data_IF_308255565483
#
_entry.id   IF_308255565483
#
_cell.length_a   1.000
_cell.length_b   1.000
_cell.length_c   1.000
_cell.angle_alpha   90.00
_cell.angle_beta   90.00
_cell.angle_gamma   90.00
#
_symmetry.space_group_name_H-M   'P 1'
#
loop_
_entity.id
_entity.type
_entity.pdbx_description
1 polymer ?
#
# COMPACT_ATOMS: atom_id res chain seq x y z
N UNK A 1 15.45 10.20 -4.79
CA UNK A 1 15.21 11.51 -5.28
C UNK A 1 15.32 11.92 -6.46
N UNK A 2 15.97 11.11 -7.53
CA UNK A 2 16.12 11.38 -9.06
C UNK A 2 14.80 10.47 -9.43
N UNK A 3 14.31 9.67 -9.19
CA UNK A 3 13.30 9.36 -9.97
C UNK A 3 11.92 9.60 -9.54
N UNK A 4 11.40 10.61 -8.57
CA UNK A 4 10.30 11.19 -7.87
C UNK A 4 10.82 12.56 -7.46
N UNK A 5 10.16 13.06 -7.75
CA UNK A 5 9.91 14.69 -7.11
C UNK A 5 9.10 15.22 -6.09
N UNK A 6 9.02 14.29 -4.68
CA UNK A 6 8.84 13.84 -3.65
C UNK A 6 9.03 15.35 -2.85
N UNK A 7 7.79 15.93 -2.55
CA UNK A 7 7.61 17.25 -1.69
C UNK A 7 6.73 16.98 -0.20
N UNK A 8 6.32 18.20 0.26
CA UNK A 8 5.14 18.09 1.47
C UNK A 8 4.10 18.11 0.79
N UNK A 9 3.85 18.63 -0.58
CA UNK A 9 1.90 18.60 -1.36
C UNK A 9 1.86 17.23 -1.84
N UNK A 10 2.93 16.32 -2.07
CA UNK A 10 2.52 14.83 -3.03
C UNK A 10 3.16 14.03 -2.14
N UNK A 11 3.92 13.45 -1.05
CA UNK A 11 4.15 12.99 -0.36
C UNK A 11 4.42 12.86 0.86
N UNK A 12 4.13 12.30 1.90
CA UNK A 12 4.33 12.43 3.24
C UNK A 12 4.87 10.36 3.77
N UNK A 13 5.50 10.45 5.09
CA UNK A 13 5.68 8.98 5.61
C UNK A 13 5.50 9.02 6.95
N UNK A 14 5.23 8.19 7.69
CA UNK A 14 4.79 7.77 9.11
C UNK A 14 5.78 6.95 9.70
N UNK A 15 6.52 7.09 10.71
CA UNK A 15 7.21 6.15 11.67
C UNK A 15 6.53 6.24 13.22
N UNK A 16 6.48 5.21 13.80
CA UNK A 16 6.13 4.61 15.00
C UNK A 16 7.23 4.44 16.02
N UNK A 17 7.81 4.69 17.07
CA UNK A 17 8.78 4.39 18.02
C UNK A 17 8.22 4.14 18.92
N UNK A 18 9.18 3.11 19.13
CA UNK A 18 8.75 2.16 20.69
C UNK A 18 9.33 2.18 21.67
N UNK A 19 8.73 2.13 22.97
CA UNK A 19 9.61 2.39 24.76
C UNK A 19 11.09 2.90 24.56
N UNK A 20 11.75 2.30 23.63
CA UNK A 20 13.10 2.20 23.89
C UNK A 20 13.82 2.94 22.34
N UNK A 21 12.94 3.76 21.75
CA UNK A 21 12.91 4.75 20.48
C UNK A 21 13.29 4.11 19.16
N UNK A 22 13.07 2.65 19.27
CA UNK A 22 13.37 1.89 18.34
C UNK A 22 12.27 1.97 16.94
N UNK A 23 12.00 2.24 16.34
CA UNK A 23 11.23 1.98 14.67
C UNK A 23 10.53 0.72 15.05
N UNK A 24 9.07 1.05 15.48
CA UNK A 24 8.36 -0.18 14.91
C UNK A 24 7.59 -0.27 13.90
N UNK A 25 7.38 0.53 13.30
CA UNK A 25 6.30 0.68 12.03
C UNK A 25 6.84 1.87 11.34
N UNK A 26 6.68 1.49 10.04
CA UNK A 26 6.75 2.42 9.00
C UNK A 26 5.23 2.41 7.88
N UNK A 27 5.50 3.42 7.19
CA UNK A 27 4.27 3.69 6.06
C UNK A 27 4.35 4.88 5.35
N UNK A 28 4.34 4.67 3.76
CA UNK A 28 4.50 6.25 2.93
C UNK A 28 3.21 6.35 2.08
N UNK A 29 2.95 7.46 1.83
CA UNK A 29 1.74 7.89 0.56
C UNK A 29 2.81 8.73 -0.33
N UNK A 30 1.99 8.41 -1.59
CA UNK A 30 2.81 8.88 -2.37
C UNK A 30 1.70 9.47 -3.52
N UNK A 31 1.70 10.50 -4.29
CA UNK A 31 1.13 10.91 -5.44
C UNK A 31 1.48 10.44 -6.44
N UNK A 32 0.36 10.24 -7.13
CA UNK A 32 0.69 9.54 -8.84
C UNK A 32 -0.54 10.30 -9.38
N UNK A 33 0.24 11.47 -10.19
CA UNK A 33 -1.05 12.16 -11.15
C UNK A 33 -1.08 11.91 -12.64
N UNK A 34 -1.98 10.92 -12.47
CA UNK A 34 -2.24 10.06 -13.40
C UNK A 34 -3.67 10.62 -14.65
N UNK A 35 -3.94 11.84 -14.43
CA UNK A 35 -4.63 12.68 -15.65
C UNK A 35 -5.60 11.64 -16.08
N UNK A 36 -5.61 11.57 -17.55
CA UNK A 36 -6.34 10.89 -18.20
C UNK A 36 -6.17 9.27 -18.37
N UNK A 37 -4.92 9.03 -17.50
CA UNK A 37 -4.00 7.71 -18.08
C UNK A 37 -4.92 6.44 -17.30
N UNK A 38 -4.90 5.38 -17.50
CA UNK A 38 -5.49 4.90 -16.42
C UNK A 38 -4.32 4.23 -15.48
N UNK A 39 -4.50 3.76 -13.96
CA UNK A 39 -3.75 2.92 -13.50
C UNK A 39 -2.76 1.90 -13.96
N UNK A 40 -3.52 1.10 -14.82
CA UNK A 40 -3.19 -0.03 -15.52
C UNK A 40 -2.28 0.43 -16.76
N UNK A 41 -1.96 1.18 -16.98
CA UNK A 41 -1.30 1.99 -18.23
C UNK A 41 -0.30 2.15 -17.94
N UNK A 42 0.07 3.13 -16.45
CA UNK A 42 0.87 3.68 -15.79
C UNK A 42 1.77 2.67 -14.87
N UNK A 43 0.99 1.50 -14.50
CA UNK A 43 1.52 0.46 -14.05
C UNK A 43 2.51 -0.73 -15.01
N UNK A 44 2.05 -1.13 -15.98
CA UNK A 44 2.44 -1.34 -17.48
C UNK A 44 3.56 -1.32 -17.47
N UNK A 45 4.13 -0.36 -17.31
CA UNK A 45 5.51 0.68 -17.53
C UNK A 45 6.71 0.76 -16.74
N UNK A 46 6.02 1.42 -15.45
CA UNK A 46 6.34 1.27 -14.04
C UNK A 46 6.30 0.25 -12.94
N UNK A 47 5.87 -0.62 -12.77
CA UNK A 47 5.32 -1.40 -12.22
C UNK A 47 6.68 -1.48 -10.91
N UNK A 48 8.41 -1.92 -11.74
CA UNK A 48 9.35 -1.98 -11.16
C UNK A 48 9.95 -0.84 -9.79
N UNK A 49 9.24 0.42 -9.94
CA UNK A 49 9.18 0.94 -9.01
C UNK A 49 8.17 0.71 -7.52
N UNK A 50 7.63 -0.27 -7.42
CA UNK A 50 6.87 -0.61 -6.66
C UNK A 50 7.05 -2.13 -5.90
N UNK A 51 8.83 -2.30 -5.73
CA UNK A 51 8.98 -3.04 -5.64
C UNK A 51 9.08 -3.08 -3.52
N UNK A 52 9.13 -4.71 -2.69
CA UNK A 52 8.94 -4.28 -1.56
C UNK A 52 10.48 -4.38 -1.12
N UNK A 53 10.78 -3.58 -0.61
CA UNK A 53 12.78 -3.41 0.22
C UNK A 53 13.02 -4.86 0.86
N UNK A 54 14.14 -5.72 0.09
CA UNK A 54 14.58 -6.70 1.21
C UNK A 54 14.58 -8.06 0.13
N UNK A 55 13.77 -8.25 -0.17
CA UNK A 55 14.11 -9.63 -1.34
C UNK A 55 14.65 -9.01 -2.62
N UNK A 56 15.77 -10.04 -3.05
CA UNK A 56 16.44 -9.74 -4.40
C UNK A 56 15.78 -10.28 -5.31
N UNK A 57 15.12 -9.19 -6.02
CA UNK A 57 14.28 -9.55 -7.15
C UNK A 57 14.89 -9.21 -8.24
N UNK A 58 14.64 -10.45 -9.14
CA UNK A 58 15.00 -10.47 -10.67
C UNK A 58 13.69 -9.78 -11.26
N UNK A 59 13.67 -8.25 -11.74
CA UNK A 59 13.01 -7.24 -12.36
C UNK A 59 12.97 -7.56 -13.76
N UNK A 60 13.82 -8.26 -14.74
CA UNK A 60 12.92 -8.69 -15.88
C UNK A 60 12.10 -10.13 -15.93
N UNK A 61 12.67 -11.01 -15.12
CA UNK A 61 11.82 -12.03 -15.08
C UNK A 61 10.33 -11.80 -13.98
N UNK A 62 10.22 -10.72 -13.64
CA UNK A 62 8.73 -10.16 -13.05
C UNK A 62 7.93 -9.53 -13.77
N UNK A 63 6.52 -9.69 -13.27
CA UNK A 63 5.07 -9.33 -14.16
C UNK A 63 4.60 -8.20 -13.27
N UNK A 64 4.05 -7.57 -14.18
CA UNK A 64 2.35 -6.90 -13.42
C UNK A 64 1.48 -7.49 -14.93
N UNK A 65 0.17 -7.48 -13.89
CA UNK A 65 -0.90 -7.94 -14.85
C UNK A 65 -1.99 -6.85 -14.38
N UNK A 66 -2.57 -6.08 -14.92
CA UNK A 66 -3.89 -4.91 -14.82
C UNK A 66 -4.93 -6.02 -14.45
N UNK A 67 -5.54 -6.24 -13.41
CA UNK A 67 -6.71 -6.18 -13.31
C UNK A 67 -7.94 -5.62 -13.58
N UNK A 68 -9.46 -5.57 -13.58
CA UNK A 68 -10.09 -4.41 -13.89
C UNK A 68 -10.78 -3.16 -13.60
N UNK A 69 -10.39 -3.30 -12.14
CA UNK A 69 -10.40 -1.98 -11.34
C UNK A 69 -9.36 -0.98 -11.63
N UNK A 70 -8.05 -1.67 -11.84
CA UNK A 70 -6.86 -0.93 -12.31
C UNK A 70 -7.24 -0.14 -13.67
N UNK A 71 -7.75 -0.61 -14.45
CA UNK A 71 -8.20 0.05 -15.85
C UNK A 71 -8.88 1.15 -15.72
N UNK A 72 -9.99 1.65 -14.52
CA UNK A 72 -10.97 2.44 -14.66
C UNK A 72 -10.44 3.32 -13.21
N UNK A 73 -9.22 3.30 -12.85
CA UNK A 73 -8.68 4.20 -12.12
C UNK A 73 -8.07 4.81 -12.68
N UNK A 74 -8.34 6.78 -11.86
CA UNK A 74 -7.47 7.56 -13.24
C UNK A 74 -7.31 8.76 -11.97
N UNK A 75 -6.77 9.92 -12.65
CA UNK A 75 -6.98 11.16 -11.85
C UNK A 75 -5.82 11.27 -11.15
N UNK A 76 -6.16 12.30 -9.67
CA UNK A 76 -5.06 12.16 -8.56
C UNK A 76 -5.05 10.71 -7.79
N UNK A 77 -4.09 9.94 -7.87
CA UNK A 77 -3.95 8.38 -7.40
C UNK A 77 -2.63 8.78 -5.94
N UNK A 78 -3.12 8.11 -5.23
CA UNK A 78 -2.17 7.65 -3.97
C UNK A 78 -1.82 6.24 -3.99
N UNK A 79 -0.23 6.25 -3.93
CA UNK A 79 0.08 4.67 -3.79
C UNK A 79 0.70 4.85 -2.09
N UNK A 80 -0.24 3.65 -1.42
CA UNK A 80 0.24 3.99 0.09
C UNK A 80 0.99 2.03 0.08
N UNK A 81 2.33 1.92 0.37
CA UNK A 81 3.21 1.53 0.63
C UNK A 81 4.03 1.49 1.67
N UNK A 82 4.91 0.75 1.98
CA UNK A 82 6.12 0.96 2.78
C UNK A 82 5.37 0.51 4.17
N UNK A 83 4.66 -0.14 4.22
CA UNK A 83 3.87 -0.84 5.82
C UNK A 83 4.67 -1.98 5.80
N UNK A 84 5.23 -1.18 7.21
CA UNK A 84 5.96 -2.74 7.67
C UNK A 84 5.71 -2.79 9.45
N UNK A 85 5.43 -3.13 10.27
CA UNK A 85 5.27 -3.25 11.52
C UNK A 85 6.40 -4.68 11.86
N UNK A 86 7.15 -3.91 13.28
CA UNK A 86 8.16 -5.08 13.80
C UNK A 86 7.79 -6.07 14.01
N UNK A 87 8.50 -7.13 14.49
CA UNK A 87 7.86 -8.86 14.87
C UNK A 87 9.04 -8.90 15.85
N UNK A 88 9.41 -8.11 16.54
CA UNK A 88 10.27 -8.64 17.46
C UNK A 88 9.28 -8.41 19.00
N UNK A 89 9.20 -9.56 19.35
CA UNK A 89 8.23 -9.96 20.86
C UNK A 89 7.16 -10.17 20.29
N UNK A 90 6.28 -10.13 19.18
CA UNK A 90 5.11 -10.35 19.13
C UNK A 90 3.97 -9.31 19.68
N UNK A 91 4.72 -7.93 20.21
CA UNK A 91 3.68 -7.32 21.17
C UNK A 91 2.98 -6.24 19.73
N UNK A 92 3.42 -5.83 18.69
CA UNK A 92 2.84 -5.04 17.86
C UNK A 92 2.14 -5.58 16.54
N UNK A 93 2.60 -6.86 15.93
CA UNK A 93 1.68 -7.53 14.82
C UNK A 93 0.56 -8.64 15.26
N UNK A 94 -0.27 -8.48 15.12
CA UNK A 94 -1.50 -9.37 15.88
C UNK A 94 -2.37 -8.33 16.75
N UNK A 95 -1.75 -7.30 17.32
CA UNK A 95 -2.67 -6.58 18.37
C UNK A 95 -3.30 -5.33 17.78
N UNK A 96 -4.15 -5.19 16.35
CA UNK A 96 -5.40 -4.60 15.85
C UNK A 96 -3.95 -3.08 15.64
N UNK A 97 -2.92 -2.87 16.12
CA UNK A 97 -2.06 -1.20 15.74
C UNK A 97 -1.66 -1.16 14.22
N UNK A 98 -1.31 -1.96 13.78
CA UNK A 98 -1.50 -1.91 12.15
C UNK A 98 -2.61 -0.91 11.39
N UNK A 99 -3.69 -1.91 11.77
CA UNK A 99 -5.22 -1.14 11.17
C UNK A 99 -5.55 0.28 11.95
N UNK A 100 -5.60 0.27 13.08
CA UNK A 100 -5.22 1.54 13.63
C UNK A 100 -4.00 2.94 12.47
N UNK A 101 -2.80 2.51 13.03
CA UNK A 101 -2.01 3.20 12.04
C UNK A 101 -1.96 3.51 10.70
N UNK A 102 -2.76 1.98 9.79
CA UNK A 102 -3.10 2.12 8.28
C UNK A 102 -4.00 3.27 7.98
N UNK A 103 -5.20 3.57 9.04
CA UNK A 103 -6.45 4.19 8.63
C UNK A 103 -5.84 5.74 9.18
N UNK A 104 -4.90 5.93 10.41
CA UNK A 104 -4.53 7.10 10.28
C UNK A 104 -3.60 7.15 9.25
N UNK A 105 -3.24 6.86 8.39
CA UNK A 105 -2.49 6.99 7.04
C UNK A 105 -3.76 7.81 6.13
N UNK A 106 -4.43 7.20 5.83
CA UNK A 106 -5.81 7.10 5.08
C UNK A 106 -6.11 8.62 5.70
N UNK A 107 -6.20 8.75 7.19
CA UNK A 107 -6.98 9.85 7.39
C UNK A 107 -6.18 11.46 6.86
N UNK A 108 -4.73 11.54 6.92
CA UNK A 108 -3.98 12.71 6.65
C UNK A 108 -3.69 12.33 5.11
N UNK A 109 -4.03 10.93 4.15
CA UNK A 109 -4.02 11.15 3.15
C UNK A 109 -5.33 11.89 2.49
N UNK A 110 -6.77 11.27 2.72
CA UNK A 110 -7.69 12.45 2.71
C UNK A 110 -7.43 13.96 2.88
N UNK A 111 -7.04 14.45 4.23
CA UNK A 111 -6.57 15.36 4.69
C UNK A 111 -5.66 16.14 3.83
N UNK A 112 -4.12 15.53 3.35
CA UNK A 112 -3.20 17.00 2.99
C UNK A 112 -3.38 16.33 1.13
N UNK A 113 -3.73 15.54 0.73
CA UNK A 113 -3.31 15.03 -0.49
C UNK A 113 -4.90 14.58 -1.37
N UNK A 114 -5.58 14.92 -1.19
CA UNK A 114 -7.30 14.72 -1.27
C UNK A 114 -7.31 13.48 -2.70
N UNK A 115 -6.60 12.56 -2.30
CA UNK A 115 -6.42 11.98 -3.79
C UNK A 115 -8.23 10.99 -4.37
N UNK A 116 -8.59 10.69 -5.64
CA UNK A 116 -8.87 10.13 -5.97
C UNK A 116 -8.94 8.91 -5.66
N UNK A 117 -8.02 8.02 -5.90
CA UNK A 117 -8.37 6.71 -5.58
C UNK A 117 -6.79 6.68 -4.82
N UNK A 118 -6.80 5.96 -3.63
CA UNK A 118 -5.62 5.33 -3.14
C UNK A 118 -5.64 3.51 -3.56
N UNK A 119 -4.13 2.92 -3.64
CA UNK A 119 -3.71 1.77 -3.97
C UNK A 119 -2.70 1.39 -3.64
N UNK A 120 -2.12 0.30 -3.48
CA UNK A 120 -0.92 -0.25 -2.85
C UNK A 120 -0.91 -1.92 -3.31
N UNK A 121 0.26 -2.38 -3.26
CA UNK A 121 0.69 -3.91 -3.53
C UNK A 121 0.58 -4.56 -1.96
N UNK A 122 -0.26 -6.11 -1.83
CA UNK A 122 -0.07 -6.52 -0.60
C UNK A 122 0.47 -7.93 -0.99
N UNK A 123 1.51 -8.61 -0.02
CA UNK A 123 2.30 -9.99 -0.61
C UNK A 123 0.97 -10.89 0.02
N UNK A 124 0.92 -12.17 -1.34
CA UNK A 124 0.07 -13.07 -0.77
C UNK A 124 0.16 -13.61 1.05
N UNK A 125 1.12 -13.87 1.67
CA UNK A 125 1.46 -14.26 2.75
C UNK A 125 0.56 -13.29 3.60
N UNK A 126 0.70 -12.10 3.06
CA UNK A 126 -0.27 -11.38 4.47
C UNK A 126 -1.44 -10.72 4.10
N UNK A 127 -1.60 -11.00 3.11
CA UNK A 127 -3.21 -10.63 2.52
C UNK A 127 -3.93 -11.55 2.93
N UNK A 128 -3.34 -12.88 2.72
CA UNK A 128 -4.57 -14.23 3.20
C UNK A 128 -4.15 -14.12 4.77
N UNK A 129 -4.08 -13.35 5.56
CA UNK A 129 -4.17 -12.95 7.10
C UNK A 129 -5.00 -11.85 7.03
N UNK A 130 -5.83 -10.89 6.14
CA UNK A 130 -6.86 -10.35 6.17
C UNK A 130 -6.13 -9.05 6.51
N UNK A 131 -5.03 -8.61 6.10
CA UNK A 131 -4.05 -7.53 6.06
C UNK A 131 -4.75 -6.13 5.92
N UNK A 132 -5.40 -6.41 4.65
CA UNK A 132 -6.53 -5.53 3.91
C UNK A 132 -7.47 -4.81 4.53
N UNK A 133 -8.26 -6.24 4.63
CA UNK A 133 -9.79 -5.72 5.20
C UNK A 133 -9.70 -5.30 6.66
N UNK A 134 -8.65 -5.18 7.49
CA UNK A 134 -8.25 -4.67 8.69
C UNK A 134 -7.65 -3.45 8.50
N UNK A 135 -7.16 -3.07 7.21
CA UNK A 135 -6.74 -1.54 7.33
C UNK A 135 -8.36 -0.66 6.81
N UNK A 136 -8.87 -1.50 6.37
CA UNK A 136 -10.24 -1.09 5.66
C UNK A 136 -10.32 -0.67 4.32
N UNK A 137 -9.16 -1.54 3.42
CA UNK A 137 -9.53 -1.37 1.68
C UNK A 137 -10.35 -2.26 1.53
N UNK A 138 -11.29 -1.30 0.28
CA UNK A 138 -12.55 -1.98 -0.14
C UNK A 138 -12.96 -3.11 -1.35
N UNK A 139 -11.64 -2.78 -2.00
CA UNK A 139 -11.00 -3.64 -3.64
C UNK A 139 -9.94 -4.29 -3.21
N UNK A 140 -9.76 -5.22 -4.00
CA UNK A 140 -8.36 -6.68 -4.06
C UNK A 140 -8.93 -7.60 -5.42
N UNK A 141 -7.48 -6.78 -5.81
CA UNK A 141 -7.12 -7.87 -7.33
C UNK A 141 -6.35 -8.81 -7.04
N UNK A 142 -6.32 -10.15 -7.21
CA UNK A 142 -5.76 -10.75 -7.18
C UNK A 142 -4.50 -11.12 -8.25
N UNK A 143 -3.46 -11.45 -7.68
CA UNK A 143 -1.76 -12.00 -8.40
C UNK A 143 -2.04 -10.97 -9.83
N UNK A 144 -1.82 -9.29 -9.17
CA UNK A 144 -2.10 -8.22 -9.93
C UNK A 144 -0.48 -8.29 -10.37
N UNK A 145 0.32 -8.80 -8.97
CA UNK A 145 2.00 -8.63 -9.70
C UNK A 145 2.81 -9.94 -9.05
N UNK A 146 3.94 -10.05 -9.86
CA UNK A 146 4.68 -11.48 -9.69
C UNK A 146 5.48 -10.92 -9.58
N UNK A 147 7.01 -10.72 -8.54
CA UNK A 147 8.05 -10.46 -7.97
C UNK A 147 9.39 -12.09 -8.17
N UNK A 148 9.85 -12.13 -8.86
CA UNK A 148 10.74 -13.15 -9.50
C UNK A 148 11.54 -12.78 -8.05
N UNK A 149 12.37 -13.90 -7.77
CA UNK A 149 13.53 -13.83 -6.90
C UNK A 149 14.43 -14.19 -7.50
N UNK A 150 15.78 -14.14 -8.02
CA UNK A 150 17.25 -14.78 -8.12
C UNK A 150 17.44 -16.27 -7.53
N UNK A 151 16.94 -15.93 -6.37
CA UNK A 151 17.79 -17.38 -5.45
C UNK A 151 16.69 -18.00 -4.94
N UNK A 152 15.11 -18.07 -5.57
CA UNK A 152 13.99 -18.48 -5.27
C UNK A 152 13.12 -19.38 -6.04
N UNK A 153 13.03 -20.49 -6.54
CA UNK A 153 12.03 -20.73 -7.60
C UNK A 153 10.39 -20.38 -7.24
N UNK A 154 9.87 -19.99 -6.16
CA UNK A 154 8.32 -19.44 -6.03
C UNK A 154 8.63 -17.99 -5.67
N UNK A 155 8.16 -17.06 -6.90
CA UNK A 155 7.52 -16.39 -7.19
C UNK A 155 6.87 -15.26 -5.62
N UNK A 156 7.06 -13.74 -5.10
CA UNK A 156 6.10 -13.59 -4.40
C UNK A 156 5.71 -12.81 -5.14
N UNK A 157 4.19 -13.62 -4.97
CA UNK A 157 2.76 -12.56 -5.65
C UNK A 157 2.07 -12.42 -5.06
N UNK A 158 1.78 -10.85 -5.55
CA UNK A 158 1.33 -9.79 -4.68
C UNK A 158 -0.65 -9.44 -5.29
N UNK A 159 -1.26 -9.12 -4.28
CA UNK A 159 -2.45 -8.60 -4.80
C UNK A 159 -2.34 -6.90 -4.53
N UNK A 160 -3.25 -6.31 -5.35
CA UNK A 160 -3.41 -5.04 -5.74
C UNK A 160 -4.65 -4.63 -4.45
N UNK A 161 -4.35 -3.80 -3.85
CA UNK A 161 -5.76 -3.09 -2.91
C UNK A 161 -6.19 -1.93 -3.50
N UNK A 162 -7.30 -1.53 -3.57
CA UNK A 162 -7.53 -0.31 -3.62
C UNK A 162 -8.55 0.72 -3.07
N UNK A 163 -8.94 1.74 -2.90
CA UNK A 163 -10.21 2.41 -2.56
C UNK A 163 -10.44 3.47 -3.65
N UNK A 164 -11.69 3.72 -3.90
CA UNK A 164 -11.98 5.20 -4.26
C UNK A 164 -12.20 6.17 -3.58
N UNK A 165 -12.48 7.54 -3.77
CA UNK A 165 -12.60 8.69 -2.85
C UNK A 165 -13.84 8.22 -1.70
N UNK A 166 -15.62 7.68 -2.23
CA UNK A 166 -16.40 7.34 -1.77
C UNK A 166 -16.16 6.35 -0.54
N UNK A 167 -15.51 4.98 -1.06
CA UNK A 167 -14.57 4.43 -0.40
C UNK A 167 -13.61 4.82 1.17
N UNK A 168 -13.19 5.42 0.64
CA UNK A 168 -12.20 6.11 1.92
C UNK A 168 -12.94 6.70 2.95
N UNK A 169 -14.12 7.95 2.48
CA UNK A 169 -14.84 8.83 2.89
C UNK A 169 -15.77 7.96 4.08
N UNK A 170 -17.00 6.65 3.22
CA UNK A 170 -17.12 5.77 4.37
C UNK A 170 -16.43 5.38 5.02
N UNK A 171 -15.20 4.81 4.90
CA UNK A 171 -14.24 4.15 5.66
C UNK A 171 -13.53 5.23 7.09
N UNK A 172 -13.74 5.92 6.80
CA UNK A 172 -13.86 7.29 7.59
C UNK A 172 -14.85 7.19 8.97
N UNK A 173 -16.69 6.80 8.07
CA UNK A 173 -17.36 6.80 9.15
C UNK A 173 -17.27 5.62 10.34
N UNK A 174 -16.75 4.92 9.83
CA UNK A 174 -16.44 3.62 10.14
C UNK A 174 -15.43 4.22 11.97
N UNK A 175 -15.86 4.07 13.07
CA UNK A 175 -15.06 4.31 14.42
C UNK A 175 -13.81 3.44 14.77
N UNK A 176 -12.84 3.69 15.10
CA UNK A 176 -11.91 2.91 15.17
C UNK A 176 -11.95 1.87 16.13
N UNK A 177 -12.81 2.11 17.34
CA UNK A 177 -12.74 1.52 18.57
C UNK A 177 -13.08 0.16 18.27
N UNK A 178 -14.50 0.07 17.03
CA UNK A 178 -14.81 -1.16 16.41
C UNK A 178 -13.84 -2.14 15.73
N UNK A 179 -12.70 -1.93 15.87
CA UNK A 179 -11.54 -2.41 14.87
C UNK A 179 -10.57 -3.15 16.17
N UNK A 180 -10.63 -3.00 17.16
CA UNK A 180 -9.39 -2.98 18.29
C UNK A 180 -10.44 -4.46 19.48
N UNK A 181 -10.94 -5.31 18.77
CA UNK A 181 -11.63 -6.46 19.65
C UNK A 181 -10.98 -7.33 19.96
#
# INVERSE_FOLDING_TARGET
PNIHQLNAKNAFWLIAKGPDGAVIHTQAMRVLDLKSFSLADHLRESFRGFTPVGPDIDLAASRYRAGPGAQKICGTVCYHGELWMDDRLGAYRGSGLSAVLGRFAFLICVKQLSPDYVFGFVARPVIFKGLAERLGYMHSEPASIRWRLHNKDRALEGFMVWMARDDLQFMMTIPLVDLVA
#
